data_IF_022064297430
#
_entry.id   IF_022064297430
#
_cell.length_a   1.000
_cell.length_b   1.000
_cell.length_c   1.000
_cell.angle_alpha   90.00
_cell.angle_beta   90.00
_cell.angle_gamma   90.00
#
_symmetry.space_group_name_H-M   'P 1'
#
loop_
_entity.id
_entity.type
_entity.pdbx_description
1 polymer ?
#
# COMPACT_ATOMS: atom_id res chain seq x y z
N UNK A 1 10.38 31.93 13.26
CA UNK A 1 10.73 33.04 14.10
C UNK A 1 11.94 33.34 14.46
N UNK A 2 12.97 31.77 14.68
CA UNK A 2 14.43 32.01 14.76
C UNK A 2 14.98 32.71 14.55
N UNK A 3 15.41 32.83 13.10
CA UNK A 3 15.96 33.59 12.43
C UNK A 3 16.16 35.53 12.55
N UNK A 4 14.91 35.95 13.02
CA UNK A 4 14.51 37.23 13.03
C UNK A 4 14.63 37.61 14.26
N UNK A 5 14.44 36.56 15.54
CA UNK A 5 15.10 36.40 17.01
C UNK A 5 16.69 36.38 16.98
N UNK A 6 17.31 36.19 16.01
CA UNK A 6 18.68 36.00 15.97
C UNK A 6 18.89 34.74 16.96
N UNK A 7 18.13 33.41 17.64
CA UNK A 7 18.59 32.27 17.70
C UNK A 7 18.80 31.13 16.98
N UNK A 8 18.81 31.81 15.43
CA UNK A 8 19.39 30.30 14.75
C UNK A 8 20.37 29.78 14.99
N UNK A 9 20.67 28.27 14.79
CA UNK A 9 21.78 27.55 15.27
C UNK A 9 21.60 26.62 13.82
N UNK A 10 22.97 26.36 13.05
CA UNK A 10 23.77 27.71 13.04
C UNK A 10 23.11 29.26 12.55
N UNK A 11 23.61 30.65 12.73
CA UNK A 11 22.91 31.81 12.03
C UNK A 11 23.30 31.71 10.98
N UNK A 12 23.01 31.93 9.90
CA UNK A 12 23.61 32.24 8.66
C UNK A 12 23.19 33.31 8.07
N UNK A 13 23.81 33.97 7.66
CA UNK A 13 23.17 34.37 6.62
C UNK A 13 22.53 34.54 4.92
N UNK A 14 22.81 33.13 4.31
CA UNK A 14 22.11 32.69 2.87
C UNK A 14 21.72 31.24 3.37
N UNK A 15 21.01 30.37 2.51
CA UNK A 15 20.71 29.03 2.74
C UNK A 15 20.50 28.85 1.15
N UNK A 16 21.11 28.03 0.35
CA UNK A 16 21.36 27.78 -0.88
C UNK A 16 20.69 26.15 -1.01
N UNK A 17 19.83 26.02 -1.99
CA UNK A 17 18.95 24.53 -2.23
C UNK A 17 19.21 24.28 -3.45
N UNK A 18 19.86 23.63 -4.26
CA UNK A 18 19.89 23.18 -5.56
C UNK A 18 18.85 22.08 -5.42
N UNK A 19 17.68 22.49 -6.50
CA UNK A 19 16.39 20.96 -6.34
C UNK A 19 16.01 21.62 -8.33
N UNK A 20 14.99 20.64 -8.09
CA UNK A 20 14.74 20.69 -9.96
C UNK A 20 13.73 21.84 -9.96
N UNK A 21 13.10 21.64 -11.28
CA UNK A 21 12.07 22.80 -11.90
C UNK A 21 10.83 22.52 -11.64
N UNK A 22 10.56 21.22 -10.73
CA UNK A 22 8.81 20.76 -10.29
C UNK A 22 9.30 21.37 -8.75
N UNK A 23 10.36 21.76 -8.35
CA UNK A 23 10.24 22.11 -6.78
C UNK A 23 9.95 23.53 -6.65
N UNK A 24 10.84 24.11 -7.93
CA UNK A 24 10.44 25.81 -8.19
C UNK A 24 9.07 26.29 -8.35
N UNK A 25 8.22 25.04 -9.55
CA UNK A 25 6.71 25.19 -10.00
C UNK A 25 6.00 24.97 -8.65
N UNK A 26 6.16 23.60 -7.60
CA UNK A 26 5.74 23.68 -6.63
C UNK A 26 5.18 24.50 -5.53
N UNK A 27 6.88 24.88 -4.81
CA UNK A 27 6.93 26.07 -4.12
C UNK A 27 6.13 27.32 -4.42
N UNK A 28 6.31 28.15 -5.86
CA UNK A 28 5.67 29.45 -6.30
C UNK A 28 3.98 29.05 -6.47
N UNK A 29 3.50 27.30 -6.93
CA UNK A 29 2.12 27.53 -6.40
C UNK A 29 1.48 27.27 -5.42
N UNK A 30 1.92 26.55 -4.66
CA UNK A 30 2.51 26.39 -3.12
C UNK A 30 2.05 28.10 -2.31
N UNK A 31 3.10 28.93 -2.72
CA UNK A 31 2.66 30.48 -2.43
C UNK A 31 1.83 31.10 -3.43
N UNK A 32 1.19 30.52 -4.31
CA UNK A 32 -0.15 31.43 -5.22
C UNK A 32 0.41 32.31 -6.38
N UNK A 33 1.85 32.32 -6.37
CA UNK A 33 2.57 33.20 -8.04
C UNK A 33 3.14 32.31 -8.51
N UNK A 34 3.02 31.22 -8.50
CA UNK A 34 2.97 30.29 -10.38
C UNK A 34 2.42 30.93 -11.04
N UNK A 35 3.14 31.10 -12.29
CA UNK A 35 2.23 31.58 -13.55
C UNK A 35 2.32 30.07 -14.80
N UNK A 36 2.17 28.93 -14.21
CA UNK A 36 1.81 27.73 -15.15
C UNK A 36 3.41 28.07 -16.23
N UNK A 37 4.35 28.31 -15.92
CA UNK A 37 5.38 28.58 -17.31
C UNK A 37 6.23 27.12 -16.41
N UNK A 38 6.96 26.20 -17.16
CA UNK A 38 8.16 25.44 -16.93
C UNK A 38 9.35 26.39 -17.03
N UNK A 39 9.97 26.59 -15.30
CA UNK A 39 10.87 27.28 -14.57
C UNK A 39 12.12 26.70 -15.82
N UNK A 40 13.00 27.75 -16.35
CA UNK A 40 13.78 27.28 -17.07
C UNK A 40 15.03 27.17 -16.43
N UNK A 41 16.07 26.75 -16.94
CA UNK A 41 16.88 25.99 -16.42
C UNK A 41 18.09 27.23 -15.72
N UNK A 42 18.58 26.71 -14.62
CA UNK A 42 19.06 28.03 -13.64
C UNK A 42 18.60 29.02 -13.22
N UNK A 43 17.02 28.97 -13.25
CA UNK A 43 15.98 29.34 -12.41
C UNK A 43 15.88 29.58 -11.20
N UNK A 44 15.81 30.65 -10.33
CA UNK A 44 16.43 30.66 -8.73
C UNK A 44 14.95 31.55 -7.95
N UNK A 45 14.52 30.97 -7.40
CA UNK A 45 13.67 31.53 -6.43
C UNK A 45 14.55 32.35 -5.30
N UNK A 46 14.25 33.88 -4.94
CA UNK A 46 15.43 34.31 -4.18
C UNK A 46 14.01 34.81 -2.83
N UNK A 47 14.27 34.60 -1.53
CA UNK A 47 13.46 34.71 -0.61
C UNK A 47 14.55 35.38 0.68
N UNK A 48 13.91 36.57 0.71
CA UNK A 48 14.76 37.63 0.92
C UNK A 48 14.05 38.15 2.91
N UNK A 49 14.74 38.33 3.78
CA UNK A 49 14.61 38.35 4.87
C UNK A 49 14.98 39.98 5.42
N UNK A 50 14.31 40.82 5.40
CA UNK A 50 14.76 42.29 5.71
C UNK A 50 14.78 42.43 6.92
N UNK A 51 15.29 43.97 7.58
CA UNK A 51 14.84 44.84 8.55
C UNK A 51 14.36 46.01 7.94
N UNK A 52 13.68 46.82 8.27
CA UNK A 52 12.90 48.57 7.98
C UNK A 52 13.83 49.18 8.87
N UNK A 53 13.64 50.45 8.85
CA UNK A 53 14.13 51.43 9.77
C UNK A 53 13.71 51.23 11.25
N UNK A 54 12.34 51.09 10.86
CA UNK A 54 11.43 51.02 12.28
C UNK A 54 11.80 49.40 12.99
N UNK A 55 12.94 49.01 12.36
CA UNK A 55 12.74 47.51 13.31
C UNK A 55 11.79 46.19 13.26
N UNK A 56 11.11 46.58 11.92
CA UNK A 56 10.28 45.61 11.83
C UNK A 56 10.88 44.61 10.49
N UNK A 57 10.27 43.30 11.01
CA UNK A 57 11.05 42.24 9.39
C UNK A 57 10.13 42.16 8.33
N UNK A 58 10.37 42.11 7.61
CA UNK A 58 9.73 42.02 6.14
C UNK A 58 10.36 41.02 5.18
N UNK A 59 9.72 40.24 4.37
CA UNK A 59 10.15 39.43 3.35
C UNK A 59 10.06 39.88 2.30
N UNK A 60 10.77 39.24 1.08
CA UNK A 60 10.67 39.78 -0.32
C UNK A 60 10.93 38.51 -1.23
N UNK A 61 9.67 38.26 -2.36
CA UNK A 61 9.99 37.32 -3.26
C UNK A 61 10.34 37.63 -4.36
N UNK A 62 11.51 37.27 -5.13
CA UNK A 62 12.21 37.36 -6.16
C UNK A 62 12.00 36.02 -7.07
N UNK A 63 11.91 36.00 -8.67
CA UNK A 63 12.10 34.76 -9.22
C UNK A 63 12.45 34.94 -10.40
N UNK A 64 14.19 34.64 -10.42
CA UNK A 64 15.12 35.21 -11.53
C UNK A 64 15.01 33.83 -12.54
N UNK A 65 13.96 34.07 -13.50
CA UNK A 65 13.93 32.97 -14.70
C UNK A 65 14.96 33.33 -16.17
N UNK A 66 15.55 34.60 -15.72
CA UNK A 66 15.89 34.79 -17.47
C UNK A 66 17.62 35.44 -17.05
N UNK A 67 18.65 35.52 -17.40
CA UNK A 67 19.99 36.18 -17.16
C UNK A 67 20.17 37.52 -18.05
N UNK A 68 18.77 37.92 -18.75
CA UNK A 68 18.98 39.10 -19.66
C UNK A 68 18.35 40.59 -18.31
N UNK A 69 17.20 39.90 -17.62
CA UNK A 69 16.92 41.04 -17.14
C UNK A 69 16.74 40.37 -15.45
N UNK A 70 17.00 41.67 -14.84
CA UNK A 70 16.82 41.68 -13.23
C UNK A 70 15.31 40.82 -12.69
N UNK A 71 15.37 39.92 -11.62
CA UNK A 71 14.92 39.84 -11.19
C UNK A 71 13.54 40.01 -11.30
N UNK A 72 12.34 38.58 -11.18
CA UNK A 72 11.09 39.28 -11.07
C UNK A 72 10.56 39.50 -9.45
N UNK A 73 10.14 40.69 -9.10
CA UNK A 73 9.85 40.75 -7.59
C UNK A 73 8.33 40.40 -7.72
N UNK A 74 8.05 39.48 -6.91
CA UNK A 74 6.66 38.47 -6.80
C UNK A 74 5.89 38.73 -5.85
N UNK A 75 4.46 39.22 -5.56
CA UNK A 75 3.48 39.32 -4.49
C UNK A 75 2.79 38.23 -4.52
N UNK A 76 2.89 37.94 -3.22
CA UNK A 76 1.83 36.85 -2.59
C UNK A 76 0.46 37.41 -2.41
N UNK A 77 -0.80 36.86 -2.91
CA UNK A 77 -1.97 36.97 -2.59
C UNK A 77 -2.38 37.07 -1.09
N UNK A 78 -2.59 38.48 -0.90
CA UNK A 78 -3.33 39.37 -0.08
C UNK A 78 -2.16 39.63 0.86
N UNK A 79 -0.96 40.02 -0.04
CA UNK A 79 0.37 41.01 0.85
C UNK A 79 0.70 41.94 -0.24
N UNK A 80 1.95 42.98 0.54
CA UNK A 80 1.93 43.58 -0.26
C UNK A 80 3.57 43.14 -1.19
N UNK A 81 4.19 43.42 -1.94
CA UNK A 81 5.85 43.09 -2.65
C UNK A 81 6.86 43.15 -1.82
N UNK A 82 6.68 43.93 -0.70
CA UNK A 82 7.49 43.75 0.61
C UNK A 82 6.31 43.19 1.91
N UNK A 83 6.70 42.05 2.03
CA UNK A 83 5.10 41.45 3.15
C UNK A 83 5.77 41.65 4.52
N UNK A 84 5.44 42.15 5.44
CA UNK A 84 5.53 42.24 6.92
C UNK A 84 5.80 40.47 7.11
N UNK A 85 6.52 40.48 7.79
CA UNK A 85 6.67 38.46 8.33
C UNK A 85 5.69 38.02 8.84
N UNK A 86 5.44 38.90 9.75
CA UNK A 86 4.05 37.78 10.66
C UNK A 86 2.66 37.61 10.01
N UNK A 87 2.36 38.64 8.82
CA UNK A 87 1.57 38.38 7.69
C UNK A 87 2.00 37.43 6.61
N UNK A 88 3.28 37.29 6.34
CA UNK A 88 3.65 37.02 5.70
C UNK A 88 3.88 34.93 6.60
N UNK A 89 3.73 34.75 7.39
CA UNK A 89 3.29 33.48 8.16
C UNK A 89 2.10 33.36 8.20
N UNK A 90 1.37 33.96 8.65
CA UNK A 90 -0.07 33.81 8.20
C UNK A 90 -0.40 33.22 7.45
N UNK A 91 -0.56 34.18 6.11
CA UNK A 91 -0.69 33.31 5.02
C UNK A 91 -0.32 31.97 4.65
N UNK A 92 1.15 31.85 5.22
CA UNK A 92 1.60 30.29 4.84
C UNK A 92 1.24 28.83 5.85
N UNK A 93 0.73 29.29 6.62
CA UNK A 93 -0.02 28.90 8.00
C UNK A 93 -0.95 27.45 7.48
N UNK A 94 -1.64 27.97 6.15
CA UNK A 94 -2.91 26.73 5.65
C UNK A 94 -1.72 25.70 5.18
N UNK A 95 -0.69 26.59 4.77
CA UNK A 95 0.04 24.89 3.23
C UNK A 95 1.20 24.59 4.09
N UNK A 96 1.73 25.10 5.26
CA UNK A 96 2.61 24.45 5.85
C UNK A 96 2.15 23.06 6.67
N UNK A 97 2.97 21.74 6.82
CA UNK A 97 1.91 20.24 7.59
C UNK A 97 2.57 20.60 8.88
N UNK A 98 1.82 20.86 9.71
CA UNK A 98 1.71 20.23 11.37
C UNK A 98 2.49 19.15 11.72
N UNK A 99 2.43 17.94 10.96
CA UNK A 99 2.85 16.73 11.05
C UNK A 99 2.26 15.65 9.28
N UNK A 100 3.62 15.94 8.83
CA UNK A 100 4.09 15.35 7.30
C UNK A 100 3.65 13.78 7.47
N UNK A 101 4.02 13.10 8.27
CA UNK A 101 4.03 11.83 8.19
C UNK A 101 2.74 11.50 8.22
N UNK A 102 1.65 11.84 9.10
CA UNK A 102 0.16 11.42 9.66
C UNK A 102 -0.44 12.46 8.32
N UNK A 103 -0.43 13.50 7.68
CA UNK A 103 -0.75 14.12 6.95
C UNK A 103 -1.14 13.41 5.18
N UNK A 104 0.21 12.79 4.93
CA UNK A 104 0.34 11.63 3.97
C UNK A 104 -0.05 10.14 3.85
N UNK A 105 -0.63 10.01 5.10
CA UNK A 105 -1.31 8.82 5.44
C UNK A 105 -2.57 8.67 4.51
N UNK A 106 -2.85 9.09 3.21
CA UNK A 106 -4.02 9.36 2.15
C UNK A 106 -4.70 8.23 2.59
N UNK A 107 -5.51 7.85 3.46
CA UNK A 107 -6.02 6.74 3.73
C UNK A 107 -5.12 5.24 4.02
N UNK A 108 -5.53 5.00 5.46
CA UNK A 108 -5.25 3.41 5.77
C UNK A 108 -6.02 2.46 5.09
N UNK A 109 -6.83 2.92 4.24
CA UNK A 109 -7.37 1.74 3.19
C UNK A 109 -6.19 1.28 2.19
N UNK A 110 -5.00 1.83 1.10
CA UNK A 110 -4.51 1.61 0.84
C UNK A 110 -3.06 0.56 1.22
N UNK A 111 -2.77 0.94 2.61
CA UNK A 111 -2.39 0.18 3.57
C UNK A 111 -3.16 -1.06 4.23
N UNK A 112 -4.40 -1.20 4.02
CA UNK A 112 -4.81 -2.24 4.20
C UNK A 112 -4.24 -3.77 3.02
N UNK A 113 -4.30 -2.76 1.44
CA UNK A 113 -4.15 -3.74 1.03
C UNK A 113 -2.31 -4.36 0.91
N UNK A 114 -1.77 -3.58 1.31
CA UNK A 114 -0.07 -4.35 1.70
C UNK A 114 0.00 -4.93 3.31
N UNK A 115 -1.16 -4.41 4.21
CA UNK A 115 -1.19 -5.34 5.26
C UNK A 115 -2.01 -6.46 5.27
N UNK A 116 -2.85 -6.36 4.07
CA UNK A 116 -3.40 -7.80 3.48
C UNK A 116 -1.82 -8.68 3.93
N UNK A 117 -1.93 -9.53 4.67
CA UNK A 117 -0.95 -11.05 4.72
C UNK A 117 -0.78 -11.35 3.68
N UNK A 118 0.08 -11.09 2.83
CA UNK A 118 0.30 -12.00 1.61
C UNK A 118 1.10 -12.98 2.06
N UNK A 119 1.90 -12.68 2.79
CA UNK A 119 2.62 -13.63 3.77
C UNK A 119 1.53 -14.88 4.48
N UNK A 120 0.50 -14.71 4.86
CA UNK A 120 -0.20 -15.65 5.39
C UNK A 120 -1.18 -15.99 4.43
N UNK A 121 -1.22 -15.26 4.07
CA UNK A 121 -2.70 -16.75 2.46
C UNK A 121 -1.59 -17.51 1.94
N UNK A 122 0.07 -17.88 1.60
CA UNK A 122 0.64 -18.79 1.73
C UNK A 122 1.11 -19.41 2.68
N UNK A 123 0.86 -19.13 4.09
CA UNK A 123 1.23 -20.74 4.94
C UNK A 123 -0.30 -20.80 5.38
N UNK A 124 -0.99 -20.43 5.27
CA UNK A 124 -2.54 -20.84 5.17
C UNK A 124 -2.73 -22.03 4.19
N UNK A 125 -3.13 -21.85 3.51
CA UNK A 125 -2.76 -22.58 2.28
C UNK A 125 -2.01 -23.84 2.30
N UNK A 126 -0.83 -23.50 2.42
CA UNK A 126 -0.40 -24.70 2.87
C UNK A 126 -0.24 -25.72 4.24
N UNK A 127 -0.76 -25.07 5.22
CA UNK A 127 -1.50 -25.69 6.32
C UNK A 127 -2.43 -26.54 6.32
N UNK A 128 -3.77 -25.63 5.39
CA UNK A 128 -5.22 -26.11 5.21
C UNK A 128 -4.15 -27.54 4.33
N UNK A 129 -3.97 -27.41 3.10
CA UNK A 129 -3.66 -28.53 2.49
C UNK A 129 -3.23 -29.93 2.83
N UNK A 130 -2.26 -29.60 3.50
CA UNK A 130 -1.09 -30.38 4.87
C UNK A 130 -2.70 -31.18 5.60
N UNK A 131 -3.54 -30.42 6.27
CA UNK A 131 -4.50 -30.90 7.21
C UNK A 131 -5.18 -31.71 6.04
N UNK A 132 -5.63 -31.34 5.01
CA UNK A 132 -6.78 -31.94 4.21
C UNK A 132 -5.99 -33.60 3.58
N UNK A 133 -5.14 -33.57 3.61
CA UNK A 133 -3.66 -34.75 2.92
C UNK A 133 -4.59 -35.78 4.30
N UNK A 134 -3.87 -35.07 5.46
CA UNK A 134 -3.25 -35.79 6.71
C UNK A 134 -5.19 -36.53 6.56
N UNK A 135 -6.18 -36.10 6.89
CA UNK A 135 -7.85 -36.58 6.71
C UNK A 135 -7.91 -37.51 5.97
N UNK A 136 -7.50 -37.57 4.62
CA UNK A 136 -7.48 -38.25 3.58
C UNK A 136 -6.99 -39.72 3.97
N UNK A 137 -5.60 -39.18 4.11
CA UNK A 137 -4.84 -40.75 4.80
C UNK A 137 -5.94 -41.52 5.98
N UNK A 138 -5.85 -40.67 7.14
CA UNK A 138 -6.57 -41.44 8.25
C UNK A 138 -8.10 -41.80 7.74
N UNK A 139 -8.73 -41.05 6.97
CA UNK A 139 -9.51 -42.15 6.51
C UNK A 139 -9.82 -43.04 5.78
N UNK A 140 -9.11 -43.52 4.91
CA UNK A 140 -8.18 -44.28 4.00
C UNK A 140 -8.03 -45.24 4.40
N UNK A 141 -7.09 -45.30 5.41
CA UNK A 141 -6.64 -45.96 6.51
C UNK A 141 -7.28 -46.88 7.31
N UNK A 142 -8.52 -46.26 7.76
CA UNK A 142 -9.37 -46.70 8.42
C UNK A 142 -10.37 -47.61 8.04
N UNK A 143 -10.51 -46.57 6.57
CA UNK A 143 -11.86 -47.65 5.61
C UNK A 143 -10.70 -49.10 5.14
N UNK A 144 -10.02 -49.22 4.90
CA UNK A 144 -8.93 -50.46 4.75
C UNK A 144 -8.91 -51.49 6.19
N UNK A 145 -8.20 -50.52 7.37
CA UNK A 145 -8.68 -51.64 8.90
C UNK A 145 -10.02 -52.30 8.25
N UNK A 146 -11.30 -51.17 8.45
CA UNK A 146 -12.65 -52.04 8.48
C UNK A 146 -12.65 -52.99 7.60
N UNK A 147 -12.36 -52.41 6.32
CA UNK A 147 -12.25 -53.62 4.90
C UNK A 147 -11.39 -55.03 5.21
N UNK A 148 -10.67 -55.03 6.12
CA UNK A 148 -9.81 -56.23 5.93
C UNK A 148 -10.55 -56.86 7.04
N UNK A 149 -11.21 -55.70 8.64
CA UNK A 149 -12.04 -56.68 9.36
C UNK A 149 -12.99 -57.67 8.95
N UNK A 150 -13.64 -56.48 8.25
CA UNK A 150 -15.00 -57.20 7.21
C UNK A 150 -14.56 -58.35 6.36
N UNK A 151 -13.50 -58.50 5.29
CA UNK A 151 -12.87 -59.47 5.08
C UNK A 151 -12.74 -61.04 5.63
N UNK A 152 -12.09 -60.25 6.93
CA UNK A 152 -11.76 -61.49 7.94
C UNK A 152 -12.97 -62.03 8.77
N UNK A 153 -13.75 -61.58 8.85
CA UNK A 153 -15.25 -61.75 9.41
C UNK A 153 -15.62 -62.52 8.37
N UNK A 154 -15.92 -62.69 6.89
CA UNK A 154 -16.68 -63.28 6.43
C UNK A 154 -15.79 -64.66 5.74
N UNK A 155 -14.65 -64.91 6.04
CA UNK A 155 -14.26 -66.20 5.93
C UNK A 155 -14.11 -66.97 6.81
N UNK A 156 -15.20 -66.95 7.87
CA UNK A 156 -15.11 -67.03 9.01
C UNK A 156 -16.51 -67.87 9.19
N UNK A 157 -17.45 -66.86 8.58
CA UNK A 157 -18.92 -67.02 8.07
C UNK A 157 -19.22 -68.15 7.37
N UNK A 158 -18.31 -68.32 5.89
CA UNK A 158 -18.76 -69.08 4.41
C UNK A 158 -18.63 -70.54 4.79
N UNK A 159 -17.95 -71.05 5.83
CA UNK A 159 -17.51 -72.50 6.36
C UNK A 159 -18.76 -73.03 7.15
N UNK A 160 -19.63 -72.16 7.23
CA UNK A 160 -20.99 -72.62 8.16
C UNK A 160 -22.31 -72.56 7.80
N UNK A 161 -22.39 -72.49 6.74
CA UNK A 161 -24.19 -72.45 5.98
C UNK A 161 -24.18 -73.23 4.09
N UNK A 162 -24.51 -74.20 4.21
CA UNK A 162 -25.01 -75.03 3.22
C UNK A 162 -26.73 -74.89 3.53
N UNK A 163 -27.78 -74.70 2.65
CA UNK A 163 -29.00 -74.48 2.76
C UNK A 163 -29.59 -75.35 1.78
N UNK A 164 -29.94 -76.83 2.05
CA UNK A 164 -30.62 -77.53 1.35
C UNK A 164 -32.26 -77.49 0.69
N UNK A 165 -32.14 -77.74 -0.71
CA UNK A 165 -33.61 -77.23 -1.40
C UNK A 165 -35.08 -77.96 -0.77
N UNK A 166 -35.97 -77.50 -1.50
CA UNK A 166 -37.02 -78.01 -2.28
C UNK A 166 -38.16 -77.01 -3.08
N UNK A 167 -37.93 -77.80 -4.83
CA UNK A 167 -38.86 -78.20 -5.24
C UNK A 167 -39.68 -77.01 -6.06
N UNK A 168 -39.64 -77.19 -7.20
CA UNK A 168 -40.04 -77.40 -8.49
C UNK A 168 -41.59 -77.54 -8.80
N UNK A 169 -42.18 -77.16 -9.72
CA UNK A 169 -42.15 -77.66 -11.33
C UNK A 169 -42.64 -76.00 -11.95
N UNK A 170 -42.57 -75.97 -13.40
CA UNK A 170 -41.66 -76.31 -14.29
C UNK A 170 -42.25 -76.43 -15.91
N UNK A 171 -41.21 -75.61 -16.62
CA UNK A 171 -41.46 -76.36 -18.05
C UNK A 171 -40.39 -74.89 -18.90
N UNK A 172 -39.56 -75.56 -18.87
CA UNK A 172 -38.33 -75.24 -20.92
C UNK A 172 -38.18 -74.34 -20.74
N UNK A 173 -36.83 -73.82 -20.65
CA UNK A 173 -35.80 -74.82 -21.54
C UNK A 173 -34.95 -73.12 -22.03
N UNK A 174 -34.25 -72.58 -21.51
CA UNK A 174 -32.92 -72.58 -23.13
C UNK A 174 -31.89 -71.33 -21.85
N UNK A 175 -31.17 -71.44 -21.01
CA UNK A 175 -30.09 -71.01 -20.73
C UNK A 175 -28.84 -71.50 -21.34
N UNK A 176 -28.33 -70.64 -22.37
CA UNK A 176 -27.07 -70.57 -22.98
C UNK A 176 -26.39 -70.00 -22.44
N UNK A 177 -25.48 -69.73 -21.40
CA UNK A 177 -24.48 -68.90 -20.18
C UNK A 177 -22.62 -69.42 -21.29
N UNK A 178 -22.25 -69.19 -21.57
CA UNK A 178 -20.72 -69.13 -21.86
C UNK A 178 -20.15 -68.19 -22.14
N UNK A 179 -19.46 -67.90 -20.67
CA UNK A 179 -17.80 -67.15 -20.68
C UNK A 179 -16.83 -67.92 -21.45
N UNK A 180 -16.31 -66.89 -21.02
CA UNK A 180 -14.40 -67.32 -21.44
C UNK A 180 -14.24 -67.21 -23.62
N UNK A 181 -13.63 -65.84 -23.30
CA UNK A 181 -12.46 -65.30 -23.45
C UNK A 181 -12.03 -63.85 -23.38
#
# INVERSE_FOLDING_TARGET
HKKSENKAKPNRNMWIYSAHDSTISSLLNTLGVFDLQIPDYASAVLMELRVDPQGNHQVTLLLRNSTIHEPYLLTLPGCTPVCPLDTFLELCEAVVPLDWERECQASSLFDMAHALPYRDLSTTALVTSSLLVLLLLLSATLYWQRSRRRIHCHRYKQLTIIPWDYNKTGSNNNAIFSLQR
#
